data_IF_077402319562
#
_entry.id   IF_077402319562
#
_cell.length_a   1.000
_cell.length_b   1.000
_cell.length_c   1.000
_cell.angle_alpha   90.00
_cell.angle_beta   90.00
_cell.angle_gamma   90.00
#
_symmetry.space_group_name_H-M   'P 1'
#
loop_
_entity.id
_entity.type
_entity.pdbx_description
1 polymer ?
#
# COMPACT_ATOMS: atom_id res chain seq x y z
N UNK A 1 15.03 -30.49 40.61
CA UNK A 1 15.85 -29.82 39.32
C UNK A 1 16.48 -30.84 38.30
N UNK A 2 16.00 -31.57 37.63
CA UNK A 2 16.56 -32.16 36.43
C UNK A 2 15.56 -32.42 35.17
N UNK A 3 15.18 -30.97 35.45
CA UNK A 3 14.11 -30.50 33.80
C UNK A 3 15.27 -29.48 32.99
N UNK A 4 15.81 -28.70 33.86
CA UNK A 4 16.69 -27.98 33.03
C UNK A 4 18.07 -27.89 31.70
N UNK A 5 18.47 -29.42 32.36
CA UNK A 5 19.13 -29.55 31.57
C UNK A 5 19.43 -30.37 30.39
N UNK A 6 18.43 -30.59 29.92
CA UNK A 6 18.11 -31.09 28.38
C UNK A 6 17.41 -30.36 27.51
N UNK A 7 16.98 -29.12 27.55
CA UNK A 7 16.53 -28.24 26.76
C UNK A 7 18.60 -27.72 25.62
N UNK A 8 17.84 -27.67 24.21
CA UNK A 8 19.06 -27.93 23.66
C UNK A 8 20.42 -28.58 23.73
N UNK A 9 20.76 -29.85 24.30
CA UNK A 9 21.75 -30.24 24.44
C UNK A 9 21.98 -30.77 23.35
N UNK A 10 21.39 -31.21 22.16
CA UNK A 10 22.31 -31.17 20.97
C UNK A 10 22.32 -30.16 20.00
N UNK A 11 22.22 -29.25 20.54
CA UNK A 11 22.57 -27.75 19.50
C UNK A 11 23.85 -27.39 20.84
N UNK A 12 24.09 -27.85 22.08
CA UNK A 12 25.32 -27.70 22.82
C UNK A 12 26.61 -28.48 22.01
N UNK A 13 26.11 -30.35 21.88
CA UNK A 13 26.69 -30.73 21.53
C UNK A 13 27.22 -30.66 20.28
N UNK A 14 26.56 -30.16 19.20
CA UNK A 14 26.82 -29.50 18.22
C UNK A 14 27.84 -28.46 18.02
N UNK A 15 27.59 -27.41 18.54
CA UNK A 15 28.96 -26.27 19.25
C UNK A 15 29.96 -26.90 19.76
N UNK A 16 30.22 -27.47 20.68
CA UNK A 16 31.55 -28.32 21.50
C UNK A 16 32.01 -28.94 20.08
N UNK A 17 31.47 -29.76 18.91
CA UNK A 17 32.28 -30.17 17.90
C UNK A 17 32.81 -29.46 16.76
N UNK A 18 31.75 -28.30 16.88
CA UNK A 18 32.56 -26.73 15.81
C UNK A 18 33.90 -26.21 16.18
N UNK A 19 33.09 -26.45 17.80
CA UNK A 19 34.38 -25.33 18.26
C UNK A 19 36.23 -26.19 18.37
N UNK A 20 35.61 -27.77 18.25
CA UNK A 20 36.53 -28.38 18.17
C UNK A 20 37.11 -28.95 16.39
N UNK A 21 36.15 -28.67 15.59
CA UNK A 21 36.45 -28.57 14.37
C UNK A 21 35.55 -27.65 13.13
N UNK A 22 36.21 -26.19 13.38
CA UNK A 22 35.54 -24.86 13.19
C UNK A 22 34.84 -25.11 11.37
N UNK A 23 35.74 -26.06 10.82
CA UNK A 23 35.59 -25.72 9.23
C UNK A 23 34.64 -26.94 8.88
N UNK A 24 34.18 -27.92 9.45
CA UNK A 24 33.30 -29.06 9.33
C UNK A 24 31.93 -28.74 8.72
N UNK A 25 31.55 -28.97 7.56
CA UNK A 25 30.49 -28.67 6.90
C UNK A 25 28.78 -28.99 7.46
N UNK A 26 29.29 -30.20 7.51
CA UNK A 26 27.99 -31.27 8.00
C UNK A 26 27.98 -30.89 9.29
N UNK A 27 28.62 -30.71 10.91
CA UNK A 27 28.39 -30.15 11.71
C UNK A 27 27.47 -28.47 11.71
N UNK A 28 28.15 -28.08 10.77
CA UNK A 28 27.37 -26.23 10.77
C UNK A 28 26.02 -26.58 10.00
N UNK A 29 25.95 -27.53 8.85
CA UNK A 29 24.67 -27.68 8.83
C UNK A 29 23.25 -28.33 9.61
N UNK A 30 23.77 -29.16 10.59
CA UNK A 30 23.02 -29.57 11.24
C UNK A 30 22.54 -28.65 12.40
N UNK A 31 23.61 -27.74 12.68
CA UNK A 31 23.60 -26.17 13.55
C UNK A 31 21.88 -25.43 12.91
N UNK A 32 22.31 -25.40 11.58
CA UNK A 32 21.39 -24.48 11.06
C UNK A 32 20.32 -25.32 10.90
N UNK A 33 20.08 -26.13 10.49
CA UNK A 33 18.30 -27.25 10.66
C UNK A 33 18.38 -27.20 12.15
N UNK A 34 18.43 -27.41 13.18
CA UNK A 34 18.06 -27.48 14.16
C UNK A 34 17.45 -25.94 14.37
N UNK A 35 17.96 -24.92 14.30
CA UNK A 35 17.81 -23.61 14.47
C UNK A 35 16.47 -23.23 13.21
N UNK A 36 16.70 -23.76 12.27
CA UNK A 36 15.41 -23.65 11.17
C UNK A 36 14.27 -24.71 11.92
N UNK A 37 14.45 -25.70 12.54
CA UNK A 37 13.41 -25.99 13.52
C UNK A 37 12.28 -25.46 14.53
N UNK A 38 12.88 -24.28 14.31
CA UNK A 38 12.36 -23.57 15.67
C UNK A 38 12.46 -24.32 16.92
N UNK A 39 13.89 -23.71 17.65
CA UNK A 39 14.03 -24.34 18.99
C UNK A 39 13.24 -23.48 20.16
N UNK A 40 12.58 -24.55 21.03
CA UNK A 40 12.21 -23.72 22.12
C UNK A 40 12.63 -22.46 22.55
N UNK A 41 12.05 -21.60 22.70
CA UNK A 41 12.07 -20.34 23.50
C UNK A 41 12.94 -20.34 24.63
N UNK A 42 12.65 -21.19 25.62
CA UNK A 42 13.12 -21.54 26.90
C UNK A 42 15.00 -21.91 26.91
N UNK A 43 15.64 -20.89 27.51
CA UNK A 43 17.05 -21.42 27.44
C UNK A 43 17.84 -20.52 25.49
N UNK A 44 16.78 -20.30 25.37
CA UNK A 44 17.20 -19.86 24.00
C UNK A 44 18.37 -18.82 23.43
N UNK A 45 18.43 -17.43 24.43
CA UNK A 45 19.42 -16.37 24.38
C UNK A 45 20.84 -17.03 24.80
N UNK A 46 21.04 -18.19 25.92
CA UNK A 46 21.93 -18.73 26.44
C UNK A 46 22.93 -19.64 25.39
N UNK A 47 21.82 -20.41 24.47
CA UNK A 47 21.98 -21.00 23.32
C UNK A 47 22.62 -20.04 22.29
N UNK A 48 21.98 -18.77 22.43
CA UNK A 48 22.93 -17.61 20.72
C UNK A 48 23.91 -17.29 21.71
N UNK A 49 24.11 -16.50 22.58
CA UNK A 49 25.13 -16.62 22.89
C UNK A 49 26.36 -17.41 23.14
N UNK A 50 26.61 -18.62 23.61
CA UNK A 50 27.27 -19.85 23.32
C UNK A 50 27.18 -20.11 21.71
N UNK A 51 26.51 -19.98 20.86
CA UNK A 51 26.87 -19.94 19.49
C UNK A 51 27.47 -18.40 18.89
N UNK A 52 27.45 -17.82 19.68
CA UNK A 52 28.48 -16.48 18.90
C UNK A 52 29.67 -16.69 19.40
N UNK A 53 29.95 -17.24 20.64
CA UNK A 53 31.41 -17.65 21.13
C UNK A 53 32.16 -18.75 20.17
N UNK A 54 31.10 -19.69 19.78
CA UNK A 54 31.81 -20.79 18.73
C UNK A 54 31.86 -20.69 17.35
N UNK A 55 31.31 -19.89 17.19
CA UNK A 55 31.27 -19.14 15.76
C UNK A 55 30.85 -17.82 15.83
N UNK A 56 32.45 -17.41 15.57
CA UNK A 56 32.37 -16.00 15.66
C UNK A 56 32.73 -15.00 14.05
N UNK A 57 32.46 -15.05 12.62
CA UNK A 57 32.14 -15.01 12.08
C UNK A 57 30.88 -14.44 11.71
N UNK A 58 30.60 -13.78 10.27
CA UNK A 58 29.24 -13.18 9.97
C UNK A 58 28.58 -14.18 9.92
N UNK A 59 28.62 -15.38 9.44
CA UNK A 59 27.92 -16.84 9.36
C UNK A 59 27.18 -16.78 10.60
N UNK A 60 27.17 -16.58 11.96
CA UNK A 60 26.31 -16.78 12.92
C UNK A 60 25.18 -15.78 13.18
N UNK A 61 25.33 -14.95 11.79
CA UNK A 61 23.11 -14.07 11.42
C UNK A 61 23.01 -15.21 10.87
N UNK A 62 23.12 -15.58 9.72
CA UNK A 62 22.77 -16.74 8.83
C UNK A 62 22.33 -17.90 9.68
N UNK A 63 22.92 -18.66 10.36
CA UNK A 63 22.76 -19.48 11.05
C UNK A 63 21.51 -19.33 12.04
N UNK A 64 21.50 -18.14 12.38
CA UNK A 64 20.89 -17.83 13.52
C UNK A 64 19.41 -17.09 13.61
N UNK A 65 19.31 -16.61 12.46
CA UNK A 65 18.33 -15.85 12.12
C UNK A 65 16.48 -15.79 12.48
N UNK A 66 16.61 -17.28 12.63
CA UNK A 66 15.04 -17.66 12.89
C UNK A 66 14.68 -17.59 14.47
N UNK A 67 15.88 -17.71 14.93
CA UNK A 67 16.01 -18.06 16.77
C UNK A 67 15.83 -16.49 17.20
N UNK A 68 16.31 -15.22 16.59
CA UNK A 68 16.34 -13.49 16.74
C UNK A 68 14.76 -13.35 16.36
N UNK A 69 14.03 -14.26 15.32
CA UNK A 69 12.39 -13.89 15.17
C UNK A 69 11.49 -14.35 16.30
N UNK A 70 12.26 -15.23 16.85
CA UNK A 70 11.05 -15.70 17.98
C UNK A 70 11.72 -15.07 19.06
N UNK A 71 12.76 -14.56 19.64
CA UNK A 71 12.84 -13.71 21.04
C UNK A 71 12.14 -12.19 20.27
N UNK A 72 12.67 -11.80 19.28
CA UNK A 72 12.27 -10.77 19.09
C UNK A 72 10.15 -10.06 19.14
N UNK A 73 9.79 -11.73 18.90
CA UNK A 73 8.07 -11.77 19.06
C UNK A 73 7.92 -11.83 20.59
N UNK A 74 8.44 -12.18 21.48
CA UNK A 74 8.35 -12.55 22.86
C UNK A 74 9.04 -11.53 23.81
N UNK A 75 10.25 -11.10 23.44
CA UNK A 75 10.69 -10.34 24.22
C UNK A 75 10.39 -8.70 24.25
N UNK A 76 10.89 -8.09 25.31
CA UNK A 76 10.69 -6.87 25.41
C UNK A 76 12.30 -6.10 24.27
N UNK A 77 12.03 -5.26 23.90
CA UNK A 77 12.77 -4.70 22.62
C UNK A 77 14.36 -4.30 23.54
N UNK A 78 13.96 -4.37 24.59
CA UNK A 78 15.48 -3.96 25.27
C UNK A 78 16.34 -5.22 25.80
N UNK A 79 15.40 -6.69 26.34
CA UNK A 79 16.38 -7.77 26.28
C UNK A 79 17.02 -8.28 24.89
N UNK A 80 16.12 -8.37 24.09
CA UNK A 80 16.12 -8.98 22.74
C UNK A 80 17.65 -7.79 22.33
N UNK A 81 17.66 -6.84 22.58
CA UNK A 81 19.01 -5.98 22.63
C UNK A 81 20.23 -6.43 23.33
N UNK A 82 20.38 -6.34 24.24
CA UNK A 82 20.78 -6.68 24.78
C UNK A 82 21.95 -8.05 24.67
N UNK A 83 20.86 -9.11 24.36
CA UNK A 83 21.42 -10.31 24.20
C UNK A 83 22.09 -10.07 22.47
N UNK A 84 22.08 -9.64 21.95
CA UNK A 84 21.96 -9.45 20.19
C UNK A 84 23.39 -8.82 20.64
N UNK A 85 23.59 -7.55 21.19
CA UNK A 85 25.06 -6.78 22.08
C UNK A 85 25.46 -7.32 22.31
N UNK A 86 25.35 -8.23 22.75
CA UNK A 86 26.31 -9.23 24.05
C UNK A 86 26.60 -10.08 22.97
N UNK A 87 25.95 -11.03 21.90
CA UNK A 87 26.64 -11.82 20.86
C UNK A 87 27.40 -11.45 19.84
N UNK A 88 27.09 -9.60 19.18
CA UNK A 88 28.08 -9.26 18.49
C UNK A 88 29.17 -9.09 18.92
N UNK A 89 29.58 -8.17 20.08
CA UNK A 89 30.95 -8.10 21.14
C UNK A 89 31.73 -9.39 21.04
N UNK A 90 31.07 -11.01 20.64
CA UNK A 90 32.04 -12.07 20.53
C UNK A 90 32.78 -12.21 18.83
N UNK A 91 32.09 -11.72 18.14
CA UNK A 91 32.05 -12.06 16.58
C UNK A 91 33.49 -10.84 16.47
N UNK A 92 34.17 -11.63 15.74
CA UNK A 92 35.93 -11.06 15.18
C UNK A 92 35.94 -10.17 13.00
N UNK A 93 34.72 -10.78 12.93
CA UNK A 93 35.05 -10.61 11.26
C UNK A 93 34.37 -9.13 11.06
N UNK A 94 35.06 -8.82 9.85
CA UNK A 94 34.70 -7.49 9.14
C UNK A 94 34.08 -7.52 7.70
N UNK A 95 33.24 -9.28 7.42
CA UNK A 95 32.44 -9.10 6.69
C UNK A 95 31.16 -8.94 6.80
N UNK A 96 30.56 -7.99 6.80
CA UNK A 96 29.05 -7.68 7.15
C UNK A 96 28.17 -8.01 5.73
N UNK A 97 27.99 -9.09 5.18
CA UNK A 97 27.23 -9.27 4.33
C UNK A 97 25.87 -9.82 5.09
N UNK A 98 26.27 -11.22 5.57
CA UNK A 98 24.96 -11.60 6.33
C UNK A 98 24.50 -10.54 7.49
N UNK A 99 25.44 -10.20 7.68
CA UNK A 99 24.93 -8.94 8.99
C UNK A 99 24.05 -7.76 8.62
N UNK A 100 24.17 -7.80 7.33
CA UNK A 100 23.23 -6.62 6.37
C UNK A 100 21.64 -7.35 5.98
N UNK A 101 21.83 -8.60 5.70
CA UNK A 101 21.04 -9.08 5.25
C UNK A 101 19.97 -9.86 6.36
N UNK A 102 20.54 -9.79 7.85
CA UNK A 102 19.98 -10.27 9.44
C UNK A 102 19.45 -8.96 9.56
N UNK A 103 19.95 -7.74 9.43
CA UNK A 103 19.19 -6.63 9.68
C UNK A 103 17.78 -6.16 9.09
N UNK A 104 18.27 -6.66 7.42
CA UNK A 104 17.24 -6.02 6.80
C UNK A 104 15.90 -7.33 7.22
N UNK A 105 15.79 -8.36 7.55
CA UNK A 105 15.10 -9.51 7.93
C UNK A 105 14.66 -8.98 9.11
N UNK A 106 15.48 -8.79 10.65
CA UNK A 106 14.78 -8.29 12.01
C UNK A 106 14.18 -7.10 11.80
N UNK A 107 14.33 -5.97 10.84
CA UNK A 107 14.24 -5.14 10.90
C UNK A 107 12.16 -4.93 10.78
N UNK A 108 12.13 -5.31 9.88
CA UNK A 108 10.46 -6.14 9.94
C UNK A 108 9.57 -5.53 10.63
N UNK A 109 10.01 -6.87 12.01
CA UNK A 109 9.64 -6.28 13.15
C UNK A 109 9.78 -5.66 14.20
N UNK A 110 11.16 -5.36 13.94
CA UNK A 110 11.98 -4.20 14.98
C UNK A 110 11.50 -2.75 15.08
N UNK A 111 11.16 -2.71 14.25
CA UNK A 111 10.79 -1.31 13.35
C UNK A 111 9.02 -0.84 14.40
N UNK A 112 8.61 -1.56 14.84
CA UNK A 112 7.26 -1.77 15.55
C UNK A 112 7.31 -1.67 17.12
N UNK A 113 8.37 -2.40 18.12
CA UNK A 113 9.21 -2.35 19.26
C UNK A 113 10.36 -1.70 19.69
N UNK A 114 11.42 -1.08 18.30
CA UNK A 114 12.45 -0.80 19.00
C UNK A 114 12.25 1.25 18.66
N UNK A 115 13.17 1.83 19.53
CA UNK A 115 13.28 3.15 19.57
C UNK A 115 13.64 3.60 18.35
N UNK A 116 12.95 5.04 18.13
CA UNK A 116 13.90 6.05 17.01
C UNK A 116 15.20 5.82 16.36
N UNK A 117 16.07 5.98 17.83
CA UNK A 117 17.49 6.14 17.76
C UNK A 117 17.81 5.03 17.11
N UNK A 118 17.34 3.67 18.24
CA UNK A 118 18.27 2.76 17.25
C UNK A 118 18.07 2.08 15.82
N UNK A 119 16.90 2.37 15.30
CA UNK A 119 16.36 2.42 13.59
C UNK A 119 16.86 3.25 13.02
N UNK A 120 17.33 4.32 13.45
CA UNK A 120 18.51 5.37 12.05
C UNK A 120 19.67 4.83 12.72
N UNK A 121 20.36 4.63 13.86
CA UNK A 121 21.30 3.75 13.66
C UNK A 121 21.86 2.92 12.52
N UNK A 122 20.48 1.70 12.71
CA UNK A 122 20.40 0.42 11.63
C UNK A 122 20.37 0.89 10.48
N UNK A 123 19.16 1.35 10.10
CA UNK A 123 18.81 2.07 8.61
C UNK A 123 20.46 2.82 7.92
N UNK A 124 20.97 3.52 8.59
CA UNK A 124 22.23 4.24 8.54
C UNK A 124 23.58 3.48 8.15
N UNK A 125 23.60 2.16 8.67
CA UNK A 125 24.76 1.27 9.12
C UNK A 125 24.27 0.24 7.61
N UNK A 126 23.13 0.06 6.93
CA UNK A 126 22.98 -0.54 6.27
C UNK A 126 22.94 0.49 4.67
N UNK A 127 22.55 1.68 4.64
CA UNK A 127 22.82 2.95 3.96
C UNK A 127 24.11 2.88 3.46
N UNK A 128 25.19 2.76 4.50
CA UNK A 128 26.56 2.74 4.44
C UNK A 128 27.23 1.80 3.89
N UNK A 129 26.45 0.77 3.44
CA UNK A 129 26.89 -0.54 3.42
C UNK A 129 26.29 -1.16 1.53
N UNK A 130 25.01 -0.11 1.47
CA UNK A 130 24.48 -0.12 0.46
C UNK A 130 25.23 -0.57 -0.66
N UNK A 131 26.05 -0.73 -1.65
CA UNK A 131 27.30 -1.31 -2.48
C UNK A 131 27.19 -2.86 -2.36
N UNK A 132 26.98 -3.24 -1.21
CA UNK A 132 27.48 -4.77 -1.11
C UNK A 132 26.24 -5.46 -0.92
N UNK A 133 24.97 -5.01 -1.21
CA UNK A 133 23.45 -5.81 -0.79
C UNK A 133 23.34 -6.17 -1.88
N UNK A 134 22.62 -7.37 -1.46
CA UNK A 134 22.12 -8.52 -3.00
C UNK A 134 20.97 -7.11 -3.65
N UNK A 135 21.14 -7.74 -5.46
CA UNK A 135 20.21 -6.95 -5.94
C UNK A 135 18.47 -7.21 -5.28
N UNK A 136 18.18 -7.79 -4.76
CA UNK A 136 17.20 -8.30 -4.04
C UNK A 136 16.63 -7.28 -2.87
N UNK A 137 17.47 -6.75 -2.13
CA UNK A 137 17.42 -6.29 -0.89
C UNK A 137 17.11 -4.45 -1.18
N UNK A 138 17.00 -4.48 -2.60
CA UNK A 138 16.48 -2.85 -2.58
C UNK A 138 15.12 -2.71 -2.68
N UNK A 139 13.96 -3.57 -3.03
CA UNK A 139 12.80 -3.47 -3.15
C UNK A 139 12.45 -3.77 -1.20
N UNK A 140 13.18 -4.70 -0.16
CA UNK A 140 13.09 -5.03 0.85
C UNK A 140 13.16 -3.55 1.52
N UNK A 141 14.50 -2.76 1.09
CA UNK A 141 15.20 -1.39 2.10
C UNK A 141 13.34 -0.87 1.51
N UNK A 142 13.25 -0.48 0.09
CA UNK A 142 12.06 0.67 -0.03
C UNK A 142 10.73 0.23 1.07
N UNK A 143 10.84 -0.84 0.85
CA UNK A 143 9.10 -1.60 2.46
C UNK A 143 9.45 -1.46 3.67
N UNK A 144 10.79 -1.63 4.06
CA UNK A 144 11.43 -1.55 5.49
C UNK A 144 10.96 0.34 5.76
N UNK A 145 11.63 1.24 4.69
CA UNK A 145 11.71 3.04 4.97
C UNK A 145 10.06 3.10 5.12
N UNK A 146 9.00 2.37 4.04
CA UNK A 146 7.98 2.93 3.86
C UNK A 146 7.04 2.07 5.48
N UNK A 147 7.38 0.98 5.87
CA UNK A 147 7.48 0.70 7.41
C UNK A 147 7.51 1.90 8.42
N UNK A 148 8.29 2.35 8.64
CA UNK A 148 9.11 3.22 9.66
C UNK A 148 8.25 4.65 9.20
N UNK A 149 8.11 5.06 8.04
CA UNK A 149 7.46 6.43 8.12
C UNK A 149 5.93 6.31 8.32
N UNK A 150 5.38 5.41 7.99
CA UNK A 150 3.77 4.76 8.52
C UNK A 150 3.87 4.64 9.80
N UNK A 151 4.43 4.01 10.63
CA UNK A 151 5.07 4.02 11.61
C UNK A 151 4.33 5.16 12.34
N UNK A 152 5.34 6.26 12.09
CA UNK A 152 5.03 7.77 12.39
C UNK A 152 3.92 8.57 12.51
N UNK A 153 3.28 8.21 11.24
CA UNK A 153 2.11 8.59 10.75
C UNK A 153 0.99 7.73 11.15
N UNK A 154 0.69 6.37 11.88
CA UNK A 154 0.20 5.24 12.20
C UNK A 154 -1.17 6.59 13.12
N UNK A 155 -0.94 6.76 13.89
CA UNK A 155 -2.06 7.21 14.77
C UNK A 155 -3.14 8.29 13.96
N UNK A 156 -2.48 8.87 13.05
CA UNK A 156 -3.06 9.81 12.14
C UNK A 156 -4.29 8.79 11.47
N UNK A 157 -3.22 7.70 10.76
CA UNK A 157 -4.66 6.85 9.82
C UNK A 157 -5.48 5.66 10.97
N UNK A 158 -5.29 5.97 12.43
CA UNK A 158 -6.60 4.97 12.64
C UNK A 158 -7.27 6.12 13.38
N UNK A 159 -7.16 7.30 12.86
CA UNK A 159 -8.26 8.29 13.20
C UNK A 159 -9.45 7.96 12.68
N UNK A 160 -9.59 7.19 10.85
CA UNK A 160 -10.37 7.59 9.96
C UNK A 160 -11.48 6.27 10.40
N UNK A 161 -11.44 5.28 11.27
CA UNK A 161 -12.25 4.10 11.91
C UNK A 161 -11.87 3.23 12.06
N UNK A 162 -13.01 1.47 11.67
CA UNK A 162 -12.98 0.46 12.15
C UNK A 162 -12.22 -0.29 10.95
N UNK A 163 -12.51 0.53 10.10
CA UNK A 163 -11.85 -0.51 8.14
C UNK A 163 -10.23 0.06 8.47
N UNK A 164 -9.72 1.21 8.61
CA UNK A 164 -8.48 1.38 8.86
C UNK A 164 -7.98 0.47 9.97
N UNK A 165 -8.38 0.27 10.87
CA UNK A 165 -7.58 -0.23 12.28
C UNK A 165 -8.01 -1.83 11.93
N UNK A 166 -8.46 -2.32 10.99
CA UNK A 166 -8.30 -3.70 10.04
C UNK A 166 -7.37 -3.60 9.66
N UNK A 167 -6.98 -2.13 8.64
CA UNK A 167 -5.72 -2.82 7.77
C UNK A 167 -4.16 -2.38 8.36
N UNK A 168 -4.43 -1.81 9.58
CA UNK A 168 -3.60 -1.32 10.44
C UNK A 168 -3.04 -2.44 11.07
N UNK A 169 -4.10 -3.59 11.31
CA UNK A 169 -3.98 -4.60 12.08
C UNK A 169 -3.19 -5.92 10.92
N UNK A 170 -3.64 -5.63 9.62
CA UNK A 170 -3.37 -6.46 9.06
C UNK A 170 -1.66 -6.67 8.28
N UNK A 171 -1.23 -5.08 8.34
CA UNK A 171 -0.31 -4.68 8.13
C UNK A 171 0.99 -5.22 9.07
N UNK A 172 0.32 -4.74 10.63
CA UNK A 172 1.45 -5.28 11.61
C UNK A 172 1.38 -6.30 12.11
N UNK A 173 0.42 -6.94 11.44
CA UNK A 173 0.69 -8.66 11.16
C UNK A 173 1.73 -9.55 10.08
N UNK A 174 1.48 -8.92 9.01
CA UNK A 174 2.54 -9.09 8.25
C UNK A 174 4.01 -8.81 8.58
N UNK A 175 4.17 -7.97 9.41
CA UNK A 175 5.22 -7.40 10.32
C UNK A 175 6.15 -8.68 11.24
N UNK A 176 5.54 -9.13 12.23
CA UNK A 176 4.80 -9.43 12.98
C UNK A 176 5.08 -10.79 13.54
N UNK A 177 4.26 -11.81 13.00
CA UNK A 177 3.58 -12.99 12.69
C UNK A 177 4.32 -13.62 11.61
N UNK A 178 4.48 -15.06 11.98
CA UNK A 178 5.09 -15.97 11.12
C UNK A 178 4.31 -15.80 10.08
N UNK A 179 5.03 -16.11 8.71
CA UNK A 179 4.07 -16.04 7.24
C UNK A 179 2.60 -16.97 6.92
N UNK A 180 2.49 -17.52 7.31
CA UNK A 180 1.24 -18.33 7.48
C UNK A 180 -0.07 -17.98 8.13
N UNK A 181 0.71 -17.29 9.30
CA UNK A 181 -0.27 -16.45 10.08
C UNK A 181 -0.65 -15.06 9.99
N UNK A 182 0.80 -14.69 9.01
CA UNK A 182 0.41 -13.73 8.40
C UNK A 182 -0.24 -13.13 7.26
N UNK A 183 -0.56 -14.41 6.12
CA UNK A 183 -1.09 -14.69 4.96
C UNK A 183 -2.59 -14.25 5.61
N UNK A 184 -2.98 -15.89 6.42
CA UNK A 184 -3.98 -15.87 6.69
C UNK A 184 -4.64 -14.30 7.16
N UNK A 185 -3.90 -13.38 8.34
CA UNK A 185 -4.90 -12.55 9.08
C UNK A 185 -5.07 -11.58 7.91
N UNK A 186 -3.90 -11.55 6.89
CA UNK A 186 -4.00 -10.40 4.98
C UNK A 186 -5.66 -11.07 4.93
N UNK A 187 -5.39 -12.29 4.33
CA UNK A 187 -6.39 -13.01 3.25
C UNK A 187 -8.00 -12.68 4.58
N UNK A 188 -8.32 -13.17 5.98
CA UNK A 188 -9.18 -12.60 6.82
C UNK A 188 -9.66 -11.15 6.24
N UNK A 189 -8.85 -10.01 6.36
CA UNK A 189 -8.55 -8.68 5.93
C UNK A 189 -9.37 -8.30 5.01
N UNK A 190 -8.73 -9.09 3.63
CA UNK A 190 -9.40 -8.73 2.38
C UNK A 190 -10.83 -9.18 2.43
N UNK A 191 -11.41 -10.71 3.04
CA UNK A 191 -13.08 -11.03 2.95
C UNK A 191 -13.70 -10.59 3.96
N UNK A 192 -13.12 -9.25 4.53
CA UNK A 192 -13.60 -8.73 5.53
C UNK A 192 -13.90 -7.69 4.49
N UNK A 193 -13.20 -6.79 3.99
CA UNK A 193 -13.03 -5.47 3.04
C UNK A 193 -14.23 -5.71 2.12
N UNK A 194 -14.17 -6.58 1.17
CA UNK A 194 -15.26 -7.69 0.45
C UNK A 194 -16.92 -7.40 1.40
N UNK A 195 -16.84 -7.84 2.43
CA UNK A 195 -18.31 -8.33 3.12
C UNK A 195 -18.53 -6.50 3.92
N UNK A 196 -17.79 -5.54 3.46
CA UNK A 196 -18.13 -4.80 4.55
C UNK A 196 -18.51 -3.91 3.52
N UNK A 197 -18.47 -4.00 2.67
CA UNK A 197 -18.36 -2.99 0.98
C UNK A 197 -19.05 -1.22 1.34
N UNK A 198 -19.92 -1.27 2.21
CA UNK A 198 -20.41 0.13 2.37
C UNK A 198 -19.65 0.92 3.80
N UNK A 199 -19.54 0.29 4.58
CA UNK A 199 -18.25 1.07 5.33
C UNK A 199 -17.08 1.42 4.70
N UNK A 200 -16.14 0.05 3.88
CA UNK A 200 -15.26 1.07 3.38
C UNK A 200 -14.83 1.41 2.29
N UNK A 201 -16.37 1.96 1.47
CA UNK A 201 -16.48 3.11 0.85
C UNK A 201 -17.05 4.28 1.64
N UNK A 202 -17.80 4.12 2.35
CA UNK A 202 -18.09 5.77 3.54
C UNK A 202 -16.80 6.10 4.35
N UNK A 203 -16.12 5.09 4.62
CA UNK A 203 -14.04 5.35 5.16
C UNK A 203 -13.27 5.59 4.54
N UNK A 204 -13.38 5.52 3.42
CA UNK A 204 -12.34 5.82 1.91
C UNK A 204 -13.10 7.02 1.01
N UNK A 205 -13.71 8.17 1.61
CA UNK A 205 -14.48 9.04 0.68
C UNK A 205 -13.24 10.02 -0.23
N UNK A 206 -13.73 10.31 -1.23
CA UNK A 206 -13.03 10.71 -2.46
C UNK A 206 -12.77 12.12 -2.46
N UNK A 207 -12.33 13.13 -2.46
CA UNK A 207 -10.73 12.92 -2.22
C UNK A 207 -9.98 12.95 -0.80
N UNK A 208 -9.74 12.21 -0.19
CA UNK A 208 -9.56 12.47 1.49
C UNK A 208 -7.55 12.83 1.11
N UNK A 209 -7.07 13.33 2.62
CA UNK A 209 -5.58 13.41 2.55
C UNK A 209 -4.51 12.56 2.29
N UNK A 210 -3.16 12.03 1.26
CA UNK A 210 -2.16 11.39 1.00
C UNK A 210 -2.32 10.01 1.65
N UNK A 211 -3.19 9.56 1.01
CA UNK A 211 -2.60 7.55 1.50
C UNK A 211 -1.73 6.97 1.49
N UNK A 212 -0.80 7.81 0.91
CA UNK A 212 0.27 6.90 -0.31
C UNK A 212 0.98 6.06 0.48
N UNK A 213 1.66 6.10 1.37
CA UNK A 213 2.23 5.08 2.12
C UNK A 213 1.69 3.87 2.83
N UNK A 214 0.13 4.32 3.34
CA UNK A 214 -0.55 2.54 3.46
C UNK A 214 -0.75 2.18 2.41
N UNK A 215 -1.26 2.66 1.28
CA UNK A 215 -1.67 1.93 -0.20
C UNK A 215 -0.54 1.52 -0.40
N UNK A 216 0.61 1.89 -0.45
CA UNK A 216 2.28 1.39 -0.86
C UNK A 216 2.09 -0.15 -0.59
N UNK A 217 2.18 0.17 0.88
CA UNK A 217 2.64 -1.08 1.63
C UNK A 217 1.36 -1.82 1.39
N UNK A 218 0.00 -1.77 1.58
CA UNK A 218 -0.84 -2.73 1.12
C UNK A 218 -0.55 -3.21 -0.35
N UNK A 219 -0.47 -2.78 -1.01
CA UNK A 219 -0.31 -3.32 -2.46
C UNK A 219 1.08 -3.99 -2.49
N UNK A 220 2.20 -3.29 -1.75
CA UNK A 220 3.12 -4.89 -1.92
C UNK A 220 3.02 -5.92 -1.35
N UNK A 221 1.96 -5.46 0.13
CA UNK A 221 1.56 -6.89 0.41
C UNK A 221 0.99 -7.59 -0.13
N UNK A 222 -0.07 -7.15 -0.69
CA UNK A 222 -0.96 -7.83 -1.91
C UNK A 222 -0.14 -8.76 -2.53
N UNK A 223 0.44 -8.43 -3.30
CA UNK A 223 1.41 -8.67 -4.48
C UNK A 223 2.14 -9.94 -4.16
N UNK A 224 2.87 -9.79 -2.95
CA UNK A 224 3.94 -10.98 -1.87
C UNK A 224 2.48 -11.92 -1.56
N UNK A 225 1.54 -11.82 -0.65
CA UNK A 225 0.95 -12.83 -0.77
C UNK A 225 0.45 -13.46 -2.12
N UNK A 226 0.20 -12.72 -2.75
CA UNK A 226 -0.55 -13.16 -3.93
C UNK A 226 0.33 -14.61 -4.60
N UNK A 227 1.82 -14.25 -4.75
CA UNK A 227 2.53 -14.76 -5.28
C UNK A 227 3.06 -15.94 -4.37
N UNK A 228 2.47 -16.30 -2.95
CA UNK A 228 2.19 -17.09 -2.57
C UNK A 228 1.51 -18.29 -2.84
N UNK A 229 0.32 -17.62 -3.17
CA UNK A 229 -1.20 -18.38 -3.23
C UNK A 229 -1.57 -18.90 -5.00
N UNK A 230 -1.21 -17.95 -5.17
CA UNK A 230 -1.50 -18.08 -7.13
C UNK A 230 -0.68 -19.08 -7.81
N UNK A 231 -1.20 -19.84 -8.48
CA UNK A 231 -0.35 -20.93 -9.57
C UNK A 231 0.16 -20.24 -10.78
N UNK A 232 -0.71 -19.11 -10.85
CA UNK A 232 -0.33 -18.06 -12.19
C UNK A 232 -0.81 -16.96 -11.70
N UNK A 233 -0.21 -15.90 -10.95
CA UNK A 233 -0.39 -14.58 -10.45
C UNK A 233 -1.10 -13.52 -11.55
N UNK A 234 -1.12 -14.52 -13.03
CA UNK A 234 -1.46 -13.25 -13.80
C UNK A 234 -2.49 -13.62 -14.86
N UNK A 235 -3.40 -14.33 -14.12
CA UNK A 235 -4.79 -15.10 -14.73
C UNK A 235 -5.42 -13.95 -15.68
N UNK A 236 -5.11 -13.28 -16.56
CA UNK A 236 -5.42 -11.95 -17.43
C UNK A 236 -7.20 -13.07 -17.83
N UNK A 237 -8.15 -12.61 -17.70
CA UNK A 237 -9.36 -12.81 -18.24
C UNK A 237 -9.29 -13.22 -19.73
N UNK A 238 -9.76 -14.50 -20.37
CA UNK A 238 -10.01 -14.19 -21.58
C UNK A 238 -11.30 -13.51 -22.25
N UNK A 239 -11.59 -12.62 -21.71
CA UNK A 239 -12.25 -11.82 -21.98
C UNK A 239 -11.63 -10.46 -22.17
N UNK A 240 -11.74 -10.01 -23.57
CA UNK A 240 -10.51 -8.83 -23.86
C UNK A 240 -11.30 -7.77 -23.30
N UNK A 241 -10.00 -6.39 -22.53
CA UNK A 241 -10.83 -5.94 -21.53
C UNK A 241 -11.51 -4.81 -22.27
N UNK A 242 -10.91 -4.23 -23.62
CA UNK A 242 -11.35 -3.63 -23.90
C UNK A 242 -12.96 -4.08 -24.82
N UNK A 243 -13.65 -5.27 -24.79
CA UNK A 243 -14.89 -5.44 -25.02
C UNK A 243 -15.64 -5.20 -23.44
N UNK A 244 -15.16 -5.93 -22.63
CA UNK A 244 -15.90 -5.35 -21.04
C UNK A 244 -16.05 -3.52 -20.56
N UNK A 245 -14.45 -3.27 -20.91
CA UNK A 245 -14.93 -1.58 -20.90
C UNK A 245 -15.72 -1.17 -21.65
N UNK A 246 -16.17 -1.50 -22.92
CA UNK A 246 -16.94 -0.59 -23.58
C UNK A 246 -18.07 -1.17 -22.94
N UNK A 247 -19.05 -2.30 -22.55
CA UNK A 247 -20.08 -2.86 -21.82
C UNK A 247 -20.26 -1.98 -20.51
N UNK A 248 -19.13 -1.67 -20.15
CA UNK A 248 -19.07 -1.31 -18.97
C UNK A 248 -19.62 0.38 -18.68
N UNK A 249 -18.81 0.93 -19.82
CA UNK A 249 -19.03 2.58 -20.38
C UNK A 249 -20.53 2.24 -20.66
N UNK A 250 -21.40 1.72 -21.23
CA UNK A 250 -22.43 1.64 -21.84
C UNK A 250 -23.46 1.92 -20.84
N UNK A 251 -23.57 0.88 -19.66
CA UNK A 251 -23.67 0.70 -18.15
C UNK A 251 -24.07 2.12 -17.93
N UNK A 252 -22.74 2.46 -17.50
CA UNK A 252 -22.01 3.96 -16.73
C UNK A 252 -22.85 4.71 -17.24
N UNK A 253 -22.94 5.38 -18.55
CA UNK A 253 -23.49 6.20 -19.25
C UNK A 253 -25.58 6.41 -19.59
N UNK A 254 -25.61 5.05 -19.95
CA UNK A 254 -27.24 4.91 -20.14
C UNK A 254 -27.92 4.61 -18.76
N UNK A 255 -27.36 3.51 -17.77
CA UNK A 255 -28.44 3.34 -16.80
C UNK A 255 -28.29 4.19 -15.35
N UNK A 256 -29.45 4.49 -14.95
CA UNK A 256 -29.97 5.11 -13.70
C UNK A 256 -28.96 7.09 -13.86
N UNK A 257 -28.33 7.02 -12.73
CA UNK A 257 -27.98 8.16 -12.56
C UNK A 257 -26.94 8.93 -13.64
N UNK A 258 -26.77 7.91 -14.97
CA UNK A 258 -25.44 8.51 -16.08
C UNK A 258 -26.62 9.55 -16.61
N UNK A 259 -27.82 9.29 -16.99
CA UNK A 259 -28.55 9.63 -17.47
C UNK A 259 -29.30 10.99 -16.81
N UNK A 260 -29.23 11.54 -16.08
CA UNK A 260 -29.18 12.43 -15.05
C UNK A 260 -27.89 13.77 -15.13
N UNK A 261 -26.74 12.93 -14.98
CA UNK A 261 -25.55 13.70 -15.26
C UNK A 261 -25.88 14.79 -16.41
N UNK A 262 -26.09 13.99 -17.54
CA UNK A 262 -26.46 14.66 -18.79
C UNK A 262 -27.35 15.61 -19.28
N UNK A 263 -27.41 15.73 -18.18
CA UNK A 263 -29.13 17.28 -17.82
C UNK A 263 -28.00 18.29 -17.27
N UNK A 264 -27.45 17.99 -16.13
CA UNK A 264 -26.44 18.44 -15.78
C UNK A 264 -25.42 19.43 -16.46
N UNK A 265 -24.97 17.93 -17.03
CA UNK A 265 -23.21 18.66 -17.72
C UNK A 265 -23.97 19.55 -19.03
N UNK A 266 -25.17 19.63 -19.89
CA UNK A 266 -25.44 20.37 -20.36
C UNK A 266 -26.03 21.83 -20.10
N UNK A 267 -26.51 21.72 -18.74
CA UNK A 267 -26.81 22.70 -17.90
C UNK A 267 -25.92 24.22 -17.58
N UNK A 268 -24.43 22.92 -17.22
CA UNK A 268 -23.30 23.82 -17.42
C UNK A 268 -22.59 24.12 -18.31
N UNK A 269 -22.57 23.71 -19.25
CA UNK A 269 -22.09 23.92 -20.90
C UNK A 269 -23.16 25.01 -21.38
N UNK A 270 -24.06 25.09 -21.38
CA UNK A 270 -25.47 26.20 -21.60
C UNK A 270 -25.23 27.27 -20.87
N UNK A 271 -24.93 27.17 -19.44
CA UNK A 271 -24.57 28.24 -18.48
C UNK A 271 -23.37 28.85 -18.79
N UNK A 272 -22.36 27.91 -18.82
CA UNK A 272 -20.09 28.75 -19.51
C UNK A 272 -20.52 29.59 -20.65
N UNK A 273 -20.96 28.43 -21.54
CA UNK A 273 -21.04 29.56 -23.15
C UNK A 273 -22.28 30.60 -22.70
N UNK A 274 -23.38 31.00 -22.03
CA UNK A 274 -24.01 31.75 -21.62
C UNK A 274 -23.00 33.19 -20.84
N UNK A 275 -22.31 32.58 -20.28
CA UNK A 275 -21.25 33.85 -19.56
C UNK A 275 -20.55 34.47 -20.01
N UNK A 276 -20.02 33.48 -21.61
CA UNK A 276 -18.97 34.09 -23.02
C UNK A 276 -19.89 35.35 -23.06
N UNK A 277 -21.04 34.95 -23.70
CA UNK A 277 -21.87 35.41 -24.84
C UNK A 277 -22.87 36.74 -23.64
N UNK A 278 -22.80 36.74 -22.20
CA UNK A 278 -22.99 38.24 -21.39
C UNK A 278 -21.64 38.94 -21.51
N UNK A 279 -20.27 38.23 -21.71
CA UNK A 279 -19.18 39.33 -21.73
C UNK A 279 -18.93 39.92 -23.45
N UNK A 280 -19.37 39.37 -23.57
CA UNK A 280 -18.95 40.12 -25.51
C UNK A 280 -20.40 41.07 -25.71
N UNK A 281 -21.10 40.95 -25.51
CA UNK A 281 -22.53 41.79 -25.43
C UNK A 281 -22.07 42.96 -24.55
N UNK A 282 -21.61 42.82 -23.01
CA UNK A 282 -21.38 44.03 -22.39
C UNK A 282 -20.35 44.77 -22.77
N UNK A 283 -19.06 43.91 -23.28
CA UNK A 283 -18.10 44.26 -24.12
C UNK A 283 -18.88 45.57 -25.27
N UNK A 284 -19.57 45.18 -26.18
CA UNK A 284 -19.99 45.95 -27.25
C UNK A 284 -20.76 47.13 -26.66
N UNK A 285 -21.67 47.16 -25.75
CA UNK A 285 -22.51 48.13 -25.10
C UNK A 285 -21.98 48.98 -24.38
N UNK A 286 -20.66 48.87 -23.92
CA UNK A 286 -19.52 49.45 -22.92
C UNK A 286 -18.71 50.47 -23.63
N UNK A 287 -18.59 50.27 -25.39
CA UNK A 287 -17.88 50.36 -26.32
C UNK A 287 -18.93 51.28 -26.96
N UNK A 288 -20.10 51.43 -26.78
CA UNK A 288 -21.18 51.91 -27.20
C UNK A 288 -21.86 53.58 -26.53
N UNK A 289 -21.61 53.43 -25.07
CA UNK A 289 -21.85 54.67 -24.45
C UNK A 289 -20.98 54.99 -23.35
N UNK A 290 -20.51 56.35 -24.02
CA UNK A 290 -19.28 56.72 -23.95
C UNK A 290 -19.64 57.69 -22.09
N UNK A 291 -18.61 57.15 -21.29
CA UNK A 291 -18.24 58.27 -20.47
C UNK A 291 -16.82 58.16 -19.49
N UNK A 292 -15.79 58.53 -20.37
CA UNK A 292 -14.62 58.27 -19.29
C UNK A 292 -14.01 57.12 -19.52
N UNK A 293 -12.85 57.09 -20.26
CA UNK A 293 -11.81 56.03 -20.87
C UNK A 293 -11.32 55.42 -19.33
N UNK A 294 -10.92 55.68 -18.13
CA UNK A 294 -10.89 54.94 -16.81
C UNK A 294 -12.06 54.70 -16.40
N UNK A 295 -12.76 55.30 -16.29
CA UNK A 295 -14.53 54.22 -15.89
C UNK A 295 -14.23 53.31 -16.56
N UNK A 296 -14.34 53.34 -18.16
CA UNK A 296 -14.43 51.93 -18.76
C UNK A 296 -13.92 51.19 -18.71
N UNK A 297 -12.42 50.99 -18.96
CA UNK A 297 -11.33 50.20 -18.35
C UNK A 297 -12.21 49.46 -16.69
N UNK A 298 -12.10 50.21 -16.00
CA UNK A 298 -12.39 49.58 -14.42
C UNK A 298 -13.57 48.29 -14.47
N UNK A 299 -14.49 48.98 -15.17
CA UNK A 299 -16.10 48.23 -15.62
C UNK A 299 -15.51 47.15 -16.39
N UNK A 300 -14.65 46.91 -17.46
CA UNK A 300 -14.35 46.16 -18.08
C UNK A 300 -13.37 45.28 -16.64
N UNK A 301 -12.56 45.37 -16.76
CA UNK A 301 -11.69 44.27 -15.36
C UNK A 301 -12.68 44.07 -14.33
N UNK A 302 -13.59 44.71 -13.56
CA UNK A 302 -14.58 44.05 -12.71
C UNK A 302 -15.04 42.96 -13.18
N UNK A 303 -15.80 43.02 -14.63
CA UNK A 303 -16.51 42.41 -15.48
C UNK A 303 -15.37 40.81 -15.16
N UNK A 304 -14.53 40.89 -16.11
CA UNK A 304 -13.45 40.56 -16.63
C UNK A 304 -13.48 39.34 -15.08
N UNK A 305 -12.74 40.07 -13.93
CA UNK A 305 -12.78 39.64 -12.36
C UNK A 305 -13.82 38.59 -12.37
N UNK A 306 -15.28 39.91 -12.07
CA UNK A 306 -16.41 38.48 -11.81
C UNK A 306 -17.08 37.45 -12.53
N UNK A 307 -16.50 37.67 -13.75
CA UNK A 307 -16.41 35.91 -14.69
C UNK A 307 -15.44 35.24 -14.23
N UNK A 308 -14.00 35.98 -14.14
CA UNK A 308 -13.47 34.78 -13.58
C UNK A 308 -14.23 33.77 -12.69
N UNK A 309 -14.38 34.91 -11.14
CA UNK A 309 -14.87 34.24 -9.99
C UNK A 309 -16.16 33.42 -10.43
N UNK A 310 -16.81 33.51 -11.41
CA UNK A 310 -17.83 32.69 -11.59
C UNK A 310 -17.60 31.64 -12.14
N UNK A 311 -16.60 31.56 -13.07
CA UNK A 311 -16.35 30.35 -13.62
C UNK A 311 -15.64 29.49 -12.57
N UNK A 312 -14.67 29.93 -11.70
CA UNK A 312 -14.17 29.56 -10.91
C UNK A 312 -15.32 28.79 -9.79
N UNK A 313 -16.28 29.44 -9.55
CA UNK A 313 -17.88 28.78 -9.10
C UNK A 313 -18.51 27.68 -9.33
N UNK A 314 -18.22 27.83 -10.74
CA UNK A 314 -19.09 27.00 -11.61
C UNK A 314 -18.38 25.66 -12.02
N UNK A 315 -17.44 25.81 -11.94
CA UNK A 315 -16.33 24.24 -12.20
C UNK A 315 -16.67 23.78 -10.62
N UNK A 316 -16.51 24.27 -9.96
CA UNK A 316 -16.14 24.24 -8.28
C UNK A 316 -17.40 23.28 -7.91
N UNK A 317 -19.10 23.94 -8.72
CA UNK A 317 -19.82 23.02 -8.82
C UNK A 317 -19.96 22.18 -9.20
N UNK A 318 -19.36 22.09 -10.31
CA UNK A 318 -19.66 21.02 -11.11
C UNK A 318 -19.02 19.74 -10.34
N UNK A 319 -17.88 20.18 -9.92
CA UNK A 319 -16.83 19.00 -9.79
C UNK A 319 -17.13 18.32 -8.23
N UNK A 320 -17.98 19.59 -7.65
CA UNK A 320 -18.65 18.87 -6.27
C UNK A 320 -20.15 18.03 -6.40
N UNK A 321 -20.65 18.28 -8.23
CA UNK A 321 -21.86 17.58 -8.88
C UNK A 321 -21.54 16.28 -9.13
N UNK A 322 -20.38 16.18 -9.83
CA UNK A 322 -19.10 15.02 -9.91
C UNK A 322 -19.51 14.03 -9.29
N UNK A 323 -18.59 14.55 -8.41
CA UNK A 323 -18.65 13.86 -7.31
C UNK A 323 -19.51 13.16 -6.58
N UNK A 324 -20.65 13.97 -6.24
CA UNK A 324 -21.56 13.22 -5.93
C UNK A 324 -22.67 12.01 -6.15
N UNK A 325 -22.60 12.43 -8.14
CA UNK A 325 -22.81 11.38 -9.18
C UNK A 325 -21.85 10.26 -8.75
N UNK A 326 -20.40 9.85 -8.92
CA UNK A 326 -19.48 9.07 -8.55
C UNK A 326 -19.90 8.18 -7.73
N UNK A 327 -19.99 9.26 -6.41
CA UNK A 327 -20.18 8.55 -5.09
C UNK A 327 -21.72 7.78 -5.02
N UNK A 328 -22.51 7.99 -5.48
CA UNK A 328 -23.72 7.90 -5.44
C UNK A 328 -24.54 6.83 -6.22
N UNK A 329 -23.39 6.31 -7.69
CA UNK A 329 -23.97 5.62 -8.56
C UNK A 329 -22.48 4.87 -9.24
N UNK A 330 -21.59 5.96 -9.87
CA UNK A 330 -21.13 4.90 -10.78
C UNK A 330 -19.70 4.27 -10.14
N UNK A 331 -19.58 4.66 -8.37
CA UNK A 331 -18.91 3.84 -7.62
C UNK A 331 -19.18 2.53 -7.86
N UNK A 332 -20.60 2.06 -6.97
CA UNK A 332 -21.36 0.90 -7.13
C UNK A 332 -21.58 0.12 -8.02
N UNK A 333 -21.79 0.84 -9.30
CA UNK A 333 -21.50 -0.14 -10.28
C UNK A 333 -20.57 -0.44 -10.70
N UNK A 334 -19.39 -0.13 -10.72
CA UNK A 334 -18.17 -0.23 -10.70
C UNK A 334 -17.81 -1.53 -9.86
N UNK A 335 -18.38 -1.24 -8.46
CA UNK A 335 -18.02 -2.41 -7.63
C UNK A 335 -18.99 -4.09 -8.22
N UNK A 336 -19.99 -3.80 -8.82
CA UNK A 336 -20.98 -4.60 -9.48
C UNK A 336 -19.77 -5.54 -10.54
N UNK A 337 -19.28 -4.53 -11.27
CA UNK A 337 -18.36 -5.29 -12.29
C UNK A 337 -17.40 -5.86 -11.85
N UNK A 338 -16.45 -5.45 -10.90
CA UNK A 338 -15.37 -6.06 -10.36
C UNK A 338 -15.65 -7.50 -9.32
N UNK A 339 -17.31 -7.65 -8.49
CA UNK A 339 -17.54 -9.09 -8.26
C UNK A 339 -17.40 -10.02 -9.11
N UNK A 340 -17.82 -9.64 -10.76
CA UNK A 340 -18.23 -10.79 -11.88
C UNK A 340 -16.83 -10.79 -12.93
N UNK A 341 -15.70 -9.82 -13.15
CA UNK A 341 -14.86 -9.74 -13.52
C UNK A 341 -13.87 -8.82 -13.01
N UNK A 342 -12.39 -9.28 -12.87
CA UNK A 342 -11.68 -8.66 -12.29
C UNK A 342 -10.43 -8.26 -13.75
N UNK A 343 -9.84 -7.02 -13.62
CA UNK A 343 -8.51 -6.52 -14.40
C UNK A 343 -8.16 -5.29 -13.20
N UNK A 344 -7.06 -5.26 -13.68
CA UNK A 344 -6.43 -3.76 -13.11
C UNK A 344 -7.02 -2.29 -12.88
N UNK A 345 -7.13 -2.02 -11.84
CA UNK A 345 -7.65 -0.77 -11.73
C UNK A 345 -7.78 0.62 -12.73
N UNK A 346 -6.18 0.38 -12.70
CA UNK A 346 -5.41 1.44 -13.56
C UNK A 346 -5.91 1.31 -15.07
N UNK A 347 -5.70 -0.33 -15.51
CA UNK A 347 -5.77 -0.35 -16.92
C UNK A 347 -7.38 -0.28 -17.65
N UNK A 348 -8.42 -0.76 -16.03
CA UNK A 348 -9.85 -0.32 -16.60
C UNK A 348 -9.68 1.14 -17.08
N UNK A 349 -9.78 1.98 -15.70
CA UNK A 349 -9.21 3.56 -16.15
C UNK A 349 -8.89 3.76 -17.27
N UNK A 350 -7.93 3.76 -17.66
CA UNK A 350 -7.22 3.64 -19.04
C UNK A 350 -8.56 3.48 -20.08
N UNK A 351 -8.81 2.35 -20.42
CA UNK A 351 -9.51 2.04 -21.30
C UNK A 351 -11.19 2.78 -21.40
N UNK A 352 -11.66 3.14 -20.60
CA UNK A 352 -12.61 4.14 -19.89
C UNK A 352 -12.36 5.26 -20.73
N UNK A 353 -10.81 5.85 -20.14
CA UNK A 353 -10.91 7.13 -20.97
C UNK A 353 -10.08 7.34 -22.01
N UNK A 354 -9.57 6.02 -22.95
CA UNK A 354 -10.12 5.95 -24.48
C UNK A 354 -11.06 6.44 -25.09
N UNK A 355 -11.76 5.22 -24.32
CA UNK A 355 -13.14 5.83 -25.20
C UNK A 355 -13.54 6.96 -24.93
N UNK A 356 -13.85 7.61 -24.10
CA UNK A 356 -13.99 9.14 -23.89
C UNK A 356 -15.65 9.44 -23.45
N UNK A 357 -16.11 8.51 -25.07
CA UNK A 357 -17.52 9.01 -25.63
C UNK A 357 -18.10 7.52 -26.18
N UNK A 358 -19.68 7.63 -25.72
CA UNK A 358 -20.27 6.35 -26.46
C UNK A 358 -21.61 6.62 -27.58
N UNK A 359 -21.55 6.00 -28.33
CA UNK A 359 -22.46 6.55 -29.04
C UNK A 359 -24.13 5.56 -28.66
N UNK A 360 -25.17 6.36 -28.38
CA UNK A 360 -26.81 5.54 -28.04
C UNK A 360 -27.44 6.37 -29.44
N UNK A 361 -27.93 5.61 -30.20
CA UNK A 361 -28.48 5.89 -31.52
C UNK A 361 -27.55 6.96 -31.96
N UNK A 362 -28.01 8.35 -32.55
CA UNK A 362 -27.84 9.43 -32.50
C UNK A 362 -26.84 10.51 -31.57
N UNK A 363 -26.72 10.01 -30.60
CA UNK A 363 -26.44 10.70 -29.76
C UNK A 363 -24.96 9.92 -29.08
N UNK A 364 -24.01 11.21 -28.96
CA UNK A 364 -22.26 10.66 -27.95
C UNK A 364 -22.67 11.17 -26.88
N UNK A 365 -22.27 9.88 -25.50
CA UNK A 365 -22.41 10.78 -24.34
C UNK A 365 -21.20 10.55 -23.81
N UNK A 366 -20.57 11.85 -23.42
CA UNK A 366 -19.05 12.08 -23.26
C UNK A 366 -19.28 12.23 -21.89
N UNK A 367 -18.14 12.05 -21.27
CA UNK A 367 -17.80 11.90 -19.19
C UNK A 367 -17.40 10.49 -18.70
N UNK A 368 -16.74 9.92 -19.78
CA UNK A 368 -16.24 8.62 -19.15
C UNK A 368 -14.62 8.71 -18.78
N UNK A 369 -13.91 9.68 -19.33
CA UNK A 369 -12.66 9.96 -18.48
C UNK A 369 -12.76 10.71 -17.11
N UNK A 370 -13.99 11.53 -16.88
CA UNK A 370 -14.28 12.14 -15.96
C UNK A 370 -14.23 10.96 -14.32
N UNK A 371 -14.68 9.67 -15.18
CA UNK A 371 -15.10 8.74 -14.42
C UNK A 371 -13.64 8.10 -14.12
N UNK A 372 -12.92 7.80 -15.16
CA UNK A 372 -11.76 7.01 -14.91
C UNK A 372 -10.98 8.18 -13.75
N UNK A 373 -10.67 9.42 -14.27
CA UNK A 373 -9.81 10.21 -12.84
C UNK A 373 -10.13 9.84 -11.60
N UNK A 374 -12.06 9.79 -11.29
CA UNK A 374 -12.52 9.36 -10.41
C UNK A 374 -12.32 8.40 -9.65
N UNK A 375 -12.09 7.32 -10.32
CA UNK A 375 -11.53 5.90 -10.32
C UNK A 375 -10.40 5.34 -9.41
N UNK A 376 -8.81 6.64 -10.68
CA UNK A 376 -8.03 6.31 -10.22
C UNK A 376 -7.14 7.20 -8.95
N UNK A 377 -8.31 7.79 -8.23
CA UNK A 377 -8.41 8.83 -7.09
C UNK A 377 -9.27 8.33 -6.02
N UNK A 378 -9.88 6.77 -6.41
CA UNK A 378 -11.06 5.73 -5.56
C UNK A 378 -10.01 5.04 -4.33
N UNK A 379 -9.45 5.55 -3.45
CA UNK A 379 -8.98 4.28 -2.26
C UNK A 379 -9.59 3.02 -2.22
N UNK A 380 -10.98 3.67 -1.82
CA UNK A 380 -12.59 2.59 -1.33
C UNK A 380 -12.33 1.41 -2.44
N UNK A 381 -12.45 2.07 -3.92
CA UNK A 381 -12.46 1.20 -5.01
C UNK A 381 -11.23 0.42 -5.07
N UNK A 382 -10.24 1.00 -4.95
CA UNK A 382 -8.62 0.57 -4.92
C UNK A 382 -8.38 -0.79 -3.58
N UNK A 383 -9.14 -0.65 -2.78
CA UNK A 383 -8.85 -1.61 -1.64
C UNK A 383 -9.74 -2.75 -1.87
N UNK A 384 -11.08 -2.70 -2.50
CA UNK A 384 -11.77 -3.40 -3.19
C UNK A 384 -11.73 -4.01 -3.72
N UNK A 385 -11.13 -3.85 -4.84
CA UNK A 385 -10.88 -4.17 -6.16
C UNK A 385 -9.45 -5.49 -5.76
N UNK A 386 -8.48 -4.86 -5.12
CA UNK A 386 -7.21 -5.50 -4.37
C UNK A 386 -7.65 -7.00 -3.82
N UNK A 387 -8.95 -7.06 -2.85
CA UNK A 387 -9.36 -7.82 -2.18
C UNK A 387 -10.26 -8.90 -2.86
N UNK A 388 -10.96 -8.43 -4.10
CA UNK A 388 -11.34 -9.62 -5.15
C UNK A 388 -10.67 -9.89 -5.98
N UNK A 389 -9.11 -9.29 -6.52
CA UNK A 389 -7.79 -10.05 -7.15
C UNK A 389 -7.70 -11.43 -6.23
N UNK A 390 -7.47 -11.03 -4.93
CA UNK A 390 -6.67 -12.09 -3.86
C UNK A 390 -7.77 -13.25 -3.68
N UNK A 391 -9.24 -12.92 -3.00
CA UNK A 391 -10.02 -14.17 -3.04
C UNK A 391 -10.39 -14.75 -4.34
N UNK A 392 -10.25 -13.98 -5.52
CA UNK A 392 -10.42 -14.99 -6.93
C UNK A 392 -9.14 -15.99 -7.17
N UNK A 393 -7.99 -15.04 -6.71
CA UNK A 393 -6.90 -16.76 -6.91
C UNK A 393 -6.33 -17.87 -5.75
N UNK A 394 -7.82 -17.64 -5.07
CA UNK A 394 -7.59 -18.72 -4.00
C UNK A 394 -8.73 -19.16 -4.51
N UNK A 395 -9.53 -19.43 -5.27
CA UNK A 395 -10.63 -20.19 -5.80
C UNK A 395 -10.28 -21.17 -6.37
#
# INVERSE_FOLDING_TARGET
DVRQDETHAFAYWLLKGLQAHPDEPALFELLRQYFASQPSSDGLPELLEATSRAIRTDRFYYLTERAWDELLRHDSFSDFREHLETCETNLLDHRVDHMLVFYLHILKTAVWKASDHWLREKFGEIEAHYDRLPYWAEEEIDFLEQINQYRSQRSQFLEGGPVRAMIDQAIFDYCTQRESDADRSFLECQNQLVSLEDEVLREFDVPEKDFGIALYLWERISSDVLERIADDPYLVSNDSLEVQSKKLGHRLMTEGLGTRYRFFHYVFAVLGIGLMGTIGLMIYYLIYIFDSFWINLLKIFGIIVGDFILLLLVGALQDRVLRGYYRSWWRFELMRFYQTKWFPLEELADELEQIKSIKVGDEEREGLDKIAEAMRKDVGLFLYVNAQRLLTACQ
#
